data_IF_499643184510
#
_entry.id   IF_499643184510
#
_cell.length_a   1.000
_cell.length_b   1.000
_cell.length_c   1.000
_cell.angle_alpha   90.00
_cell.angle_beta   90.00
_cell.angle_gamma   90.00
#
_symmetry.space_group_name_H-M   'P 1'
#
loop_
_entity.id
_entity.type
_entity.pdbx_description
1 polymer ?
#
# COMPACT_ATOMS: atom_id res chain seq x y z
N UNK A 1 41.00 16.78 -6.38
CA UNK A 1 40.91 16.15 -7.99
C UNK A 1 39.29 16.45 -8.20
N UNK A 2 38.92 17.57 -9.11
CA UNK A 2 37.01 17.26 -8.88
C UNK A 2 36.30 16.71 -9.51
N UNK A 3 35.21 15.49 -8.61
CA UNK A 3 34.74 14.80 -9.82
C UNK A 3 33.92 15.36 -10.26
N UNK A 4 34.42 15.18 -11.64
CA UNK A 4 33.29 15.57 -12.93
C UNK A 4 32.20 14.97 -13.07
N UNK A 5 31.10 15.67 -12.13
CA UNK A 5 29.57 14.84 -12.49
C UNK A 5 29.66 14.88 -13.85
N UNK A 6 29.46 13.87 -14.70
CA UNK A 6 28.90 14.12 -15.93
C UNK A 6 27.41 13.48 -16.14
N UNK A 7 26.44 14.69 -16.71
CA UNK A 7 25.15 14.26 -16.37
C UNK A 7 25.04 12.97 -17.48
N UNK A 8 24.09 12.13 -16.68
CA UNK A 8 23.18 11.01 -17.47
C UNK A 8 23.06 10.81 -18.70
N UNK A 9 22.06 12.24 -19.83
CA UNK A 9 22.44 12.07 -20.71
C UNK A 9 23.99 11.82 -21.23
N UNK A 10 25.08 12.90 -20.69
CA UNK A 10 26.81 12.61 -21.32
C UNK A 10 26.97 11.49 -21.33
N UNK A 11 26.88 10.61 -20.01
CA UNK A 11 27.19 9.17 -19.77
C UNK A 11 26.57 8.09 -20.79
N UNK A 12 25.71 8.33 -21.08
CA UNK A 12 24.85 7.59 -22.19
C UNK A 12 25.83 7.58 -23.98
N UNK A 13 25.82 8.72 -24.38
CA UNK A 13 26.49 9.44 -25.45
C UNK A 13 27.96 8.51 -25.09
N UNK A 14 28.63 8.65 -24.14
CA UNK A 14 29.91 8.10 -24.21
C UNK A 14 29.84 6.97 -24.43
N UNK A 15 29.02 5.77 -23.67
CA UNK A 15 28.35 4.57 -23.85
C UNK A 15 28.70 4.47 -25.27
N UNK A 16 27.92 4.88 -25.78
CA UNK A 16 27.59 5.08 -27.35
C UNK A 16 28.67 4.87 -28.00
N UNK A 17 29.85 5.85 -27.75
CA UNK A 17 30.94 5.99 -28.55
C UNK A 17 32.21 5.04 -28.30
N UNK A 18 31.71 4.61 -27.23
CA UNK A 18 32.85 3.45 -26.92
C UNK A 18 32.18 1.70 -27.73
N UNK A 19 31.37 1.70 -28.05
CA UNK A 19 30.66 0.88 -28.67
C UNK A 19 31.05 0.74 -30.13
N UNK A 20 31.10 2.00 -31.29
CA UNK A 20 32.14 1.88 -32.45
C UNK A 20 33.07 1.65 -32.52
N UNK A 21 33.08 0.30 -32.62
CA UNK A 21 34.01 -0.82 -33.83
C UNK A 21 34.42 0.31 -35.39
N UNK A 22 34.86 1.72 -35.82
CA UNK A 22 34.82 2.21 -36.78
C UNK A 22 36.05 1.59 -37.05
N UNK A 23 36.17 0.12 -37.29
CA UNK A 23 37.16 -0.63 -37.69
C UNK A 23 36.65 -1.51 -39.47
N UNK A 24 35.93 -0.66 -39.68
CA UNK A 24 35.08 -0.78 -41.35
C UNK A 24 35.17 0.42 -42.26
N UNK A 25 35.83 1.19 -41.63
CA UNK A 25 35.99 2.49 -42.51
C UNK A 25 37.73 3.30 -42.19
N UNK A 26 38.43 3.52 -43.34
CA UNK A 26 39.67 3.70 -43.55
C UNK A 26 40.10 4.23 -42.63
N UNK A 27 41.77 4.04 -41.78
CA UNK A 27 42.71 4.01 -40.75
C UNK A 27 42.70 5.65 -40.76
N UNK A 28 41.54 5.77 -39.66
CA UNK A 28 41.68 7.29 -39.24
C UNK A 28 42.37 7.35 -37.84
N UNK A 29 43.66 8.08 -38.00
CA UNK A 29 44.79 8.74 -36.98
C UNK A 29 44.95 8.16 -35.42
N UNK A 30 45.73 8.52 -34.67
CA UNK A 30 46.10 7.70 -33.21
C UNK A 30 45.36 9.03 -32.51
N UNK A 31 45.11 9.82 -32.86
CA UNK A 31 44.09 11.28 -32.17
C UNK A 31 42.69 10.48 -31.92
N UNK A 32 42.10 9.22 -32.53
CA UNK A 32 40.98 8.15 -32.33
C UNK A 32 41.21 7.44 -31.26
N UNK A 33 42.18 6.72 -31.22
CA UNK A 33 42.25 5.64 -29.87
C UNK A 33 42.71 6.27 -28.97
N UNK A 34 43.15 8.00 -28.73
CA UNK A 34 43.50 8.14 -27.51
C UNK A 34 42.57 8.88 -27.11
N UNK A 35 41.62 8.86 -27.60
CA UNK A 35 39.66 9.41 -27.55
C UNK A 35 38.82 8.41 -27.06
N UNK A 36 38.98 7.41 -27.29
CA UNK A 36 38.00 6.10 -27.08
C UNK A 36 38.65 5.94 -25.85
N UNK A 37 40.12 5.74 -25.34
CA UNK A 37 40.52 5.41 -24.72
C UNK A 37 40.51 5.95 -23.32
N UNK A 38 40.34 7.76 -23.48
CA UNK A 38 39.70 8.49 -22.92
C UNK A 38 38.57 8.52 -22.05
N UNK A 39 37.71 8.06 -23.14
CA UNK A 39 36.02 8.26 -22.63
C UNK A 39 35.90 6.86 -21.68
N UNK A 40 36.69 5.68 -21.93
CA UNK A 40 37.01 4.56 -20.79
C UNK A 40 37.07 5.03 -19.57
N UNK A 41 38.60 5.61 -19.60
CA UNK A 41 38.74 6.00 -18.34
C UNK A 41 37.41 6.98 -17.73
N UNK A 42 37.24 7.67 -18.10
CA UNK A 42 35.77 8.72 -17.62
C UNK A 42 34.68 8.10 -17.33
N UNK A 43 34.17 6.82 -18.26
CA UNK A 43 33.54 6.05 -17.83
C UNK A 43 33.55 5.31 -16.97
N UNK A 44 35.16 4.52 -16.69
CA UNK A 44 35.33 3.39 -15.31
C UNK A 44 35.34 4.46 -14.23
N UNK A 45 35.67 6.03 -13.80
CA UNK A 45 35.61 6.67 -12.68
C UNK A 45 34.43 7.44 -12.48
N UNK A 46 33.49 7.42 -13.30
CA UNK A 46 32.15 8.00 -13.44
C UNK A 46 31.37 7.75 -11.95
N UNK A 47 31.06 8.14 -11.06
CA UNK A 47 30.47 8.19 -9.66
C UNK A 47 29.17 7.17 -10.32
N UNK A 48 28.53 7.18 -11.54
CA UNK A 48 27.25 6.85 -11.86
C UNK A 48 27.31 5.23 -12.01
N UNK A 49 28.77 4.57 -12.75
CA UNK A 49 28.72 3.37 -12.99
C UNK A 49 30.01 2.93 -11.72
N UNK A 50 30.64 3.39 -11.13
CA UNK A 50 31.24 3.26 -10.19
C UNK A 50 30.56 2.08 -9.24
N UNK A 51 29.00 2.12 -8.85
CA UNK A 51 28.32 1.42 -8.20
C UNK A 51 28.37 0.39 -8.31
N UNK A 52 28.92 -0.11 -9.71
CA UNK A 52 28.62 -1.41 -10.48
C UNK A 52 30.33 -2.19 -10.21
N UNK A 53 31.21 -1.38 -10.32
CA UNK A 53 32.35 -1.84 -10.21
C UNK A 53 32.83 -2.86 -11.45
N UNK A 54 32.31 -2.03 -12.11
CA UNK A 54 32.61 -2.39 -13.80
C UNK A 54 33.98 -2.47 -14.23
N UNK A 55 34.50 -3.19 -15.30
CA UNK A 55 35.66 -3.50 -16.16
C UNK A 55 35.54 -3.04 -17.14
N UNK A 56 36.71 -2.79 -18.53
CA UNK A 56 36.31 -2.46 -19.68
C UNK A 56 35.95 -3.41 -20.52
N UNK A 57 35.49 -4.65 -20.10
CA UNK A 57 34.68 -5.44 -20.83
C UNK A 57 33.41 -4.91 -21.12
N UNK A 58 32.84 -5.23 -19.31
CA UNK A 58 31.62 -5.06 -19.00
C UNK A 58 30.95 -4.15 -19.51
N UNK A 59 31.79 -2.49 -19.97
CA UNK A 59 31.62 -0.98 -20.35
C UNK A 59 31.56 -1.95 -21.80
N UNK A 60 31.81 -2.09 -22.61
CA UNK A 60 31.98 -3.06 -24.12
C UNK A 60 30.20 -3.62 -24.12
N UNK A 61 29.97 -4.50 -23.21
CA UNK A 61 29.00 -5.31 -23.41
C UNK A 61 27.86 -4.52 -23.30
N UNK A 62 27.81 -3.12 -22.32
CA UNK A 62 26.60 -2.43 -22.17
C UNK A 62 26.86 -1.67 -22.96
N UNK A 63 27.90 -1.08 -23.54
CA UNK A 63 27.91 -0.41 -25.16
C UNK A 63 27.25 -1.17 -26.46
N UNK A 64 27.34 -2.36 -26.32
CA UNK A 64 27.07 -3.15 -27.68
C UNK A 64 25.17 -2.82 -26.86
N UNK A 65 24.68 -3.66 -26.17
CA UNK A 65 23.35 -3.74 -25.47
C UNK A 65 22.62 -2.42 -26.18
N UNK A 66 23.09 -1.29 -25.40
CA UNK A 66 22.92 -0.05 -25.65
C UNK A 66 22.38 0.29 -26.99
N UNK A 67 23.21 0.45 -28.03
CA UNK A 67 23.27 0.22 -29.15
C UNK A 67 22.30 -0.47 -30.07
N UNK A 68 22.04 -1.61 -29.63
CA UNK A 68 20.94 -2.71 -30.38
C UNK A 68 19.93 -2.49 -29.67
N UNK A 69 19.36 -1.59 -28.79
CA UNK A 69 18.49 -0.77 -28.40
C UNK A 69 18.09 0.20 -28.57
N UNK A 70 19.08 1.04 -29.21
CA UNK A 70 18.52 2.09 -29.85
C UNK A 70 18.18 1.42 -31.74
N UNK A 71 18.39 0.84 -31.66
CA UNK A 71 18.86 0.34 -33.13
C UNK A 71 17.20 -0.62 -33.13
N UNK A 72 16.55 -0.65 -32.09
CA UNK A 72 15.32 -0.97 -32.17
C UNK A 72 15.26 -2.50 -31.81
N UNK A 73 16.17 -3.32 -31.37
CA UNK A 73 16.55 -4.53 -31.05
C UNK A 73 16.68 -4.92 -29.32
N UNK A 74 15.50 -4.89 -29.24
CA UNK A 74 15.52 -5.21 -28.05
C UNK A 74 16.36 -5.80 -26.71
N UNK A 75 16.38 -7.34 -27.41
CA UNK A 75 17.16 -8.44 -27.13
C UNK A 75 18.24 -8.83 -27.43
N UNK A 76 19.69 -9.63 -27.12
CA UNK A 76 20.60 -9.87 -27.99
C UNK A 76 21.13 -11.42 -27.40
N UNK A 77 21.51 -11.90 -28.63
CA UNK A 77 22.04 -14.04 -28.10
C UNK A 77 23.04 -13.39 -27.70
N UNK A 78 23.83 -14.09 -26.36
CA UNK A 78 24.83 -14.54 -25.78
C UNK A 78 25.92 -14.12 -26.69
N UNK A 79 25.60 -15.09 -27.51
CA UNK A 79 26.77 -15.49 -28.76
C UNK A 79 26.66 -14.51 -30.07
N UNK A 80 25.55 -13.68 -30.05
CA UNK A 80 25.84 -12.64 -30.64
C UNK A 80 26.80 -11.51 -30.07
N UNK A 81 26.73 -11.03 -28.62
CA UNK A 81 27.16 -10.12 -27.77
C UNK A 81 28.57 -10.86 -27.60
N UNK A 82 28.70 -12.21 -27.73
CA UNK A 82 30.54 -12.58 -27.72
C UNK A 82 30.98 -12.44 -28.97
N UNK A 83 30.79 -12.29 -30.01
CA UNK A 83 30.71 -12.51 -31.85
C UNK A 83 31.21 -10.51 -31.67
N UNK A 84 30.63 -10.10 -31.42
CA UNK A 84 30.74 -8.69 -31.56
C UNK A 84 32.29 -8.20 -30.58
N UNK A 85 32.37 -8.71 -29.60
CA UNK A 85 33.82 -8.72 -28.70
C UNK A 85 34.66 -8.90 -28.94
N UNK A 86 34.73 -10.35 -29.46
CA UNK A 86 36.29 -10.61 -30.23
C UNK A 86 35.76 -11.48 -31.45
N UNK A 87 37.57 -11.47 -32.32
CA UNK A 87 37.36 -12.48 -33.31
C UNK A 87 38.13 -13.48 -32.96
N UNK A 88 37.99 -14.54 -32.04
CA UNK A 88 38.85 -15.80 -31.65
C UNK A 88 37.78 -16.62 -30.52
N UNK A 89 37.53 -17.55 -31.02
CA UNK A 89 36.59 -18.23 -30.49
C UNK A 89 36.74 -19.23 -29.46
N UNK A 90 38.06 -19.16 -28.82
CA UNK A 90 38.49 -19.81 -27.72
C UNK A 90 38.73 -19.30 -26.04
N UNK A 91 38.24 -17.77 -26.49
CA UNK A 91 38.64 -16.65 -25.48
C UNK A 91 37.15 -16.19 -24.97
N UNK A 92 35.85 -16.86 -25.47
CA UNK A 92 34.87 -16.71 -25.32
C UNK A 92 33.73 -17.05 -24.37
N UNK A 93 34.61 -18.32 -23.69
CA UNK A 93 33.81 -19.08 -22.67
C UNK A 93 34.18 -18.04 -21.55
N UNK A 94 35.41 -17.33 -21.19
CA UNK A 94 35.57 -16.33 -19.99
C UNK A 94 34.44 -15.23 -20.27
N UNK A 95 34.23 -14.70 -21.04
CA UNK A 95 33.36 -13.87 -21.31
C UNK A 95 31.93 -14.26 -20.74
N UNK A 96 31.96 -15.28 -21.42
CA UNK A 96 30.10 -15.97 -20.85
C UNK A 96 30.23 -15.61 -19.05
N UNK A 97 30.71 -15.94 -18.17
CA UNK A 97 31.03 -15.80 -17.18
C UNK A 97 30.57 -13.97 -16.81
N UNK A 98 31.16 -13.09 -17.29
CA UNK A 98 30.76 -11.59 -17.34
C UNK A 98 29.41 -11.77 -17.30
N UNK A 99 29.07 -11.96 -18.46
CA UNK A 99 27.24 -12.01 -18.99
C UNK A 99 26.48 -12.11 -17.77
N UNK A 100 26.80 -13.78 -16.62
CA UNK A 100 26.26 -13.76 -15.60
C UNK A 100 26.57 -12.85 -14.42
N UNK A 101 28.09 -12.83 -14.73
CA UNK A 101 28.36 -11.57 -13.40
C UNK A 101 27.76 -10.12 -13.55
N UNK A 102 27.00 -9.63 -14.65
CA UNK A 102 26.70 -8.60 -14.70
C UNK A 102 25.09 -8.49 -15.03
N UNK A 103 24.37 -9.77 -15.23
CA UNK A 103 23.37 -10.04 -14.96
C UNK A 103 22.91 -10.21 -13.25
N UNK A 104 23.81 -10.59 -12.34
CA UNK A 104 23.77 -10.92 -10.97
C UNK A 104 24.10 -9.05 -10.23
N UNK A 105 25.15 -8.40 -11.03
CA UNK A 105 24.45 -7.09 -10.62
C UNK A 105 23.18 -6.04 -11.50
N UNK A 106 22.53 -6.62 -11.55
CA UNK A 106 21.30 -6.00 -12.11
C UNK A 106 21.31 -5.45 -13.15
N UNK A 107 22.81 -5.11 -13.95
CA UNK A 107 22.64 -4.34 -15.16
C UNK A 107 22.42 -5.23 -16.23
N UNK A 108 21.86 -6.35 -16.51
CA UNK A 108 21.12 -7.32 -17.65
C UNK A 108 20.11 -7.84 -16.60
N UNK A 109 19.17 -8.21 -17.79
CA UNK A 109 18.10 -9.14 -17.71
C UNK A 109 18.10 -10.26 -18.79
N UNK A 110 17.41 -11.12 -18.74
CA UNK A 110 17.48 -12.45 -19.34
C UNK A 110 16.27 -11.83 -19.87
N UNK A 111 15.85 -11.46 -21.08
CA UNK A 111 14.50 -11.55 -22.25
C UNK A 111 14.21 -13.11 -22.26
N UNK A 112 14.57 -13.66 -23.36
CA UNK A 112 14.63 -15.62 -23.43
C UNK A 112 15.11 -16.23 -23.08
N UNK A 113 15.05 -17.31 -22.41
CA UNK A 113 15.67 -18.74 -21.99
C UNK A 113 15.41 -19.28 -21.39
N UNK A 114 15.55 -20.60 -21.34
CA UNK A 114 15.40 -21.60 -20.08
C UNK A 114 15.55 -21.09 -18.58
N UNK A 115 14.30 -21.05 -18.07
CA UNK A 115 13.96 -20.48 -17.22
C UNK A 115 15.13 -21.60 -15.85
N UNK A 116 15.82 -20.99 -15.08
CA UNK A 116 16.98 -21.35 -14.28
C UNK A 116 17.94 -21.52 -15.15
N UNK A 117 18.74 -20.83 -15.99
CA UNK A 117 20.09 -21.14 -16.28
C UNK A 117 21.00 -21.65 -14.81
N UNK A 118 20.98 -22.76 -14.96
CA UNK A 118 21.87 -23.90 -14.54
C UNK A 118 22.99 -23.39 -14.77
N UNK A 119 24.10 -23.15 -14.04
CA UNK A 119 25.30 -22.91 -14.77
C UNK A 119 25.94 -23.17 -15.75
N UNK A 120 25.41 -24.34 -16.51
CA UNK A 120 25.56 -25.05 -17.47
C UNK A 120 25.87 -23.90 -19.08
N UNK A 121 26.97 -23.96 -19.47
CA UNK A 121 27.90 -23.48 -20.62
C UNK A 121 26.74 -23.25 -21.87
N UNK A 122 26.06 -23.84 -22.25
CA UNK A 122 25.05 -24.41 -22.97
C UNK A 122 24.03 -24.01 -23.33
N UNK A 123 23.13 -23.81 -21.88
CA UNK A 123 21.99 -22.87 -21.33
C UNK A 123 22.39 -21.47 -21.84
N UNK A 124 23.68 -21.03 -20.85
CA UNK A 124 24.23 -19.46 -20.83
C UNK A 124 24.08 -19.16 -22.17
N UNK A 125 24.61 -20.11 -23.60
CA UNK A 125 24.72 -19.61 -24.61
C UNK A 125 23.59 -19.59 -25.33
N UNK A 126 22.54 -19.66 -25.40
CA UNK A 126 20.99 -19.69 -26.00
C UNK A 126 20.44 -18.48 -24.91
N UNK A 127 20.45 -18.35 -24.20
CA UNK A 127 19.85 -16.89 -23.47
C UNK A 127 19.89 -15.76 -24.35
N UNK A 128 18.94 -14.59 -24.42
CA UNK A 128 19.07 -13.61 -25.07
C UNK A 128 19.32 -12.93 -23.88
N UNK A 129 19.86 -11.23 -23.79
CA UNK A 129 20.19 -10.40 -22.54
C UNK A 129 19.78 -9.46 -23.03
N UNK A 130 19.55 -8.32 -22.21
CA UNK A 130 18.70 -6.72 -22.31
C UNK A 130 19.48 -5.71 -21.23
N UNK A 131 19.79 -4.78 -21.53
CA UNK A 131 19.76 -3.71 -20.25
C UNK A 131 18.43 -3.91 -19.54
N UNK A 132 19.04 -3.80 -18.40
CA UNK A 132 17.59 -3.91 -17.45
C UNK A 132 17.43 -2.21 -17.04
N UNK A 133 16.20 -2.12 -17.13
CA UNK A 133 15.17 -0.93 -16.88
C UNK A 133 15.90 -0.13 -15.98
N UNK A 134 16.20 -1.13 -14.88
CA UNK A 134 16.54 -0.24 -13.57
C UNK A 134 17.84 0.00 -13.77
N UNK A 135 18.68 -0.17 -14.78
CA UNK A 135 20.33 0.27 -14.81
C UNK A 135 19.64 1.39 -15.86
N UNK A 136 19.01 1.21 -16.84
CA UNK A 136 18.89 2.27 -18.09
C UNK A 136 18.42 3.74 -17.07
N UNK A 137 17.41 3.51 -16.30
CA UNK A 137 16.90 4.77 -15.35
C UNK A 137 17.39 5.21 -14.58
N UNK A 138 19.07 4.36 -13.50
CA UNK A 138 19.28 4.75 -13.06
C UNK A 138 20.75 5.41 -13.75
N UNK A 139 21.08 5.13 -15.19
CA UNK A 139 21.85 6.24 -15.52
C UNK A 139 21.11 7.83 -16.00
N UNK A 140 19.49 7.43 -16.25
CA UNK A 140 18.85 8.45 -17.11
C UNK A 140 18.90 9.58 -16.32
N UNK A 141 18.13 9.11 -14.74
CA UNK A 141 17.25 9.52 -14.12
C UNK A 141 17.91 10.15 -13.47
N UNK A 142 19.27 10.33 -13.04
CA UNK A 142 20.09 10.92 -12.16
C UNK A 142 20.43 12.27 -12.50
N UNK A 143 19.75 12.67 -14.11
CA UNK A 143 19.52 14.38 -14.07
C UNK A 143 18.53 14.73 -12.89
N UNK A 144 18.98 15.36 -11.50
CA UNK A 144 18.75 15.89 -10.78
C UNK A 144 18.58 14.30 -9.30
N UNK A 145 19.60 14.17 -8.74
CA UNK A 145 19.03 14.35 -7.45
C UNK A 145 18.41 15.57 -7.20
N UNK A 146 17.09 15.61 -6.97
CA UNK A 146 16.75 16.54 -7.05
C UNK A 146 17.25 17.81 -5.35
N UNK A 147 17.77 18.97 -5.04
CA UNK A 147 18.55 19.31 -4.35
C UNK A 147 18.33 19.64 -2.86
N UNK A 148 19.02 19.12 -1.95
CA UNK A 148 18.46 18.66 -0.61
C UNK A 148 17.84 20.01 -0.35
N UNK A 149 16.96 21.16 -0.60
CA UNK A 149 16.48 21.68 -0.29
C UNK A 149 15.05 22.00 -0.47
N UNK A 150 14.62 21.17 -1.38
CA UNK A 150 13.50 21.71 -2.04
C UNK A 150 12.03 21.24 -1.44
N UNK A 151 12.19 20.62 -0.47
CA UNK A 151 11.05 19.90 0.48
C UNK A 151 10.13 20.97 0.53
N UNK A 152 8.96 21.62 0.39
CA UNK A 152 7.82 22.53 0.58
C UNK A 152 7.01 21.78 1.73
N UNK A 153 6.86 22.70 2.89
CA UNK A 153 6.01 22.28 3.30
C UNK A 153 4.07 21.54 3.12
N UNK A 154 3.45 20.85 3.59
CA UNK A 154 2.49 20.54 3.02
C UNK A 154 1.36 21.49 3.60
N UNK A 155 0.54 21.53 2.16
CA UNK A 155 -1.09 22.31 1.95
C UNK A 155 -1.68 21.75 2.97
N UNK A 156 -2.24 20.46 2.97
CA UNK A 156 -3.29 19.48 3.31
C UNK A 156 -2.64 18.38 3.83
N UNK A 157 -3.59 17.50 4.27
CA UNK A 157 -4.17 16.06 4.74
C UNK A 157 -3.68 15.25 3.54
N UNK A 158 -4.12 15.41 2.24
CA UNK A 158 -4.15 14.47 1.11
C UNK A 158 -2.53 14.72 0.53
N UNK A 159 -1.96 15.68 0.72
CA UNK A 159 -0.44 15.81 0.18
C UNK A 159 0.32 14.94 1.50
N UNK A 160 0.05 15.04 2.79
CA UNK A 160 0.78 14.32 3.40
C UNK A 160 0.11 12.70 3.37
N UNK A 161 -1.30 12.78 3.30
CA UNK A 161 -1.42 10.92 2.92
C UNK A 161 -0.72 10.44 1.84
N UNK A 162 -0.63 11.53 0.93
CA UNK A 162 0.02 10.71 -0.45
C UNK A 162 1.57 10.04 -0.20
N UNK A 163 2.15 11.31 0.27
CA UNK A 163 3.47 10.78 1.09
C UNK A 163 3.60 9.30 1.77
N UNK A 164 2.44 9.16 2.39
CA UNK A 164 2.56 8.02 3.93
C UNK A 164 2.15 6.89 2.89
N UNK A 165 1.22 6.98 1.49
CA UNK A 165 0.69 6.09 0.55
C UNK A 165 1.90 5.29 -0.37
N UNK A 166 3.29 6.77 -0.59
CA UNK A 166 4.14 6.08 -1.24
C UNK A 166 5.28 5.31 -0.21
N UNK A 167 5.29 5.71 0.50
CA UNK A 167 6.04 4.54 1.71
C UNK A 167 5.22 3.61 1.98
N UNK A 168 4.48 3.41 2.20
CA UNK A 168 3.19 2.05 1.93
C UNK A 168 3.79 0.96 0.48
N UNK A 169 3.64 2.37 -0.45
CA UNK A 169 3.94 1.16 -1.95
C UNK A 169 5.47 0.44 -1.36
N UNK A 170 6.39 1.43 -1.31
CA UNK A 170 7.53 0.52 -1.32
C UNK A 170 8.01 -0.61 -0.61
N UNK A 171 7.16 -0.43 0.72
CA UNK A 171 7.00 -1.65 1.55
C UNK A 171 6.26 -3.32 1.18
N UNK A 172 5.15 -2.39 -0.18
CA UNK A 172 4.30 -3.45 -1.17
C UNK A 172 5.54 -3.86 -1.87
N UNK A 173 6.24 -3.01 -2.45
CA UNK A 173 7.35 -3.97 -3.74
C UNK A 173 8.32 -4.44 -2.83
N UNK A 174 8.84 -4.20 -1.59
CA UNK A 174 9.60 -5.09 -1.03
C UNK A 174 8.96 -6.91 -0.50
N UNK A 175 7.61 -6.79 0.23
CA UNK A 175 6.78 -7.87 -0.17
C UNK A 175 6.84 -8.75 -1.76
N UNK A 176 6.67 -8.18 -2.20
CA UNK A 176 6.50 -8.59 -3.59
C UNK A 176 8.29 -9.24 -4.51
N UNK A 177 8.93 -8.92 -4.09
CA UNK A 177 10.33 -9.29 -4.36
C UNK A 177 10.48 -10.29 -3.61
N UNK A 178 10.21 -10.29 -2.16
CA UNK A 178 10.65 -11.14 -1.70
C UNK A 178 9.70 -12.59 -2.18
N UNK A 179 8.50 -12.54 -1.81
CA UNK A 179 7.53 -13.53 -2.95
C UNK A 179 8.25 -13.97 -4.15
N UNK A 180 8.36 -13.29 -4.77
CA UNK A 180 9.19 -13.67 -5.85
C UNK A 180 10.65 -14.20 -5.76
N UNK A 181 11.21 -14.00 -5.12
CA UNK A 181 12.29 -14.84 -4.92
C UNK A 181 12.26 -16.08 -3.89
N UNK A 182 11.54 -16.09 -3.33
CA UNK A 182 10.91 -17.16 -2.56
C UNK A 182 9.95 -18.45 -3.81
N UNK A 183 9.27 -18.20 -4.75
CA UNK A 183 8.62 -18.64 -5.68
C UNK A 183 10.41 -19.51 -6.55
N UNK A 184 11.07 -18.94 -6.79
CA UNK A 184 12.49 -19.50 -7.83
C UNK A 184 13.51 -20.23 -6.45
N UNK A 185 13.00 -20.50 -5.50
CA UNK A 185 14.07 -21.30 -4.75
C UNK A 185 15.10 -20.21 -3.80
N UNK A 186 15.65 -18.92 -4.56
CA UNK A 186 16.49 -18.48 -3.72
C UNK A 186 16.59 -18.50 -2.19
N UNK A 187 18.28 -18.06 -1.48
CA UNK A 187 18.09 -18.02 -0.48
C UNK A 187 17.91 -16.79 0.10
N UNK A 188 16.90 -16.06 0.64
CA UNK A 188 16.34 -15.17 1.24
C UNK A 188 17.89 -13.99 2.00
N UNK A 189 18.64 -15.23 2.36
CA UNK A 189 19.97 -15.00 3.06
C UNK A 189 21.62 -14.15 2.41
N UNK A 190 21.11 -12.84 2.37
CA UNK A 190 22.16 -12.39 1.81
C UNK A 190 23.05 -11.83 0.02
N UNK A 191 22.84 -11.02 -0.14
CA UNK A 191 23.34 -10.35 -1.66
C UNK A 191 22.91 -9.14 -1.97
N UNK A 192 21.71 -9.37 -2.42
CA UNK A 192 21.03 -8.03 -3.22
C UNK A 192 19.61 -8.00 -2.64
N UNK A 193 19.38 -7.22 -1.52
CA UNK A 193 17.82 -6.36 -1.02
C UNK A 193 18.16 -5.15 -2.06
N UNK A 194 17.37 -5.07 -2.69
CA UNK A 194 16.81 -4.25 -4.19
C UNK A 194 17.68 -2.97 -3.54
N UNK A 195 19.08 -2.86 -3.90
CA UNK A 195 19.69 -1.57 -3.13
C UNK A 195 19.15 -0.28 -3.50
N UNK A 196 18.00 -0.55 -4.81
CA UNK A 196 17.30 0.86 -5.24
C UNK A 196 15.72 0.96 -4.47
N UNK A 197 15.43 -0.13 -3.75
CA UNK A 197 13.73 -0.07 -2.82
C UNK A 197 14.10 0.40 -1.49
N UNK A 198 15.62 -0.11 -1.22
CA UNK A 198 15.96 0.68 0.56
C UNK A 198 16.61 2.19 0.38
N UNK A 199 16.81 2.54 -1.18
CA UNK A 199 17.38 3.97 -1.05
C UNK A 199 15.85 4.73 -0.89
N UNK A 200 14.85 4.43 -1.64
CA UNK A 200 13.65 4.55 -2.11
C UNK A 200 13.04 4.96 -0.52
N UNK A 201 13.26 3.70 0.30
CA UNK A 201 12.59 4.06 1.58
C UNK A 201 13.80 4.64 2.38
N UNK A 202 14.25 5.18 2.27
CA UNK A 202 15.11 6.09 3.14
C UNK A 202 14.97 7.13 2.86
N UNK A 203 14.84 7.53 1.49
CA UNK A 203 14.58 9.44 0.60
C UNK A 203 13.55 9.70 0.97
N UNK A 204 11.95 8.68 0.69
CA UNK A 204 10.37 9.10 1.48
C UNK A 204 10.70 9.26 3.22
N UNK A 205 11.52 7.99 3.33
CA UNK A 205 11.43 8.42 5.03
C UNK A 205 11.97 10.16 5.56
N UNK A 206 13.04 10.10 4.90
CA UNK A 206 13.76 11.82 5.04
C UNK A 206 13.03 13.06 4.52
N UNK A 207 12.14 12.63 3.25
CA UNK A 207 11.78 13.41 2.81
C UNK A 207 10.25 13.62 3.23
N UNK A 208 9.32 12.71 4.14
CA UNK A 208 8.35 12.96 5.11
C UNK A 208 8.94 13.37 6.57
N UNK A 209 9.98 13.26 6.75
CA UNK A 209 10.37 14.41 7.85
C UNK A 209 11.12 15.61 7.78
N UNK A 210 11.54 16.05 6.71
CA UNK A 210 11.60 17.24 6.39
C UNK A 210 11.01 18.13 5.90
N UNK A 211 9.34 17.69 5.13
CA UNK A 211 8.67 17.91 5.44
C UNK A 211 7.06 18.17 5.86
N UNK A 212 7.16 17.58 7.01
CA UNK A 212 7.01 17.58 8.20
C UNK A 212 7.46 18.62 9.43
N UNK A 213 8.39 18.60 9.57
CA UNK A 213 9.70 19.57 9.91
C UNK A 213 9.34 21.16 9.86
N UNK A 214 9.24 21.44 8.61
CA UNK A 214 8.86 22.55 7.96
C UNK A 214 7.09 22.95 8.11
N UNK A 215 6.39 21.94 8.10
CA UNK A 215 4.96 21.61 8.14
C UNK A 215 4.40 22.42 9.76
N UNK A 216 3.58 23.52 9.91
CA UNK A 216 2.80 23.92 11.09
C UNK A 216 1.65 22.93 11.32
N UNK A 217 1.30 22.45 10.26
CA UNK A 217 -0.18 22.24 10.47
C UNK A 217 -0.01 20.74 11.20
N UNK A 218 -0.76 20.53 12.27
CA UNK A 218 -1.57 19.34 12.31
C UNK A 218 -2.25 18.03 11.75
N UNK A 219 -1.78 17.09 11.46
CA UNK A 219 -2.39 15.97 10.60
C UNK A 219 -3.21 15.12 11.51
N UNK A 220 -4.05 14.70 11.16
CA UNK A 220 -4.91 13.57 11.78
C UNK A 220 -4.49 12.60 12.24
N UNK A 221 -3.54 12.15 11.43
CA UNK A 221 -3.18 10.83 11.45
C UNK A 221 -1.50 10.90 12.49
N UNK A 222 -0.89 11.76 13.08
CA UNK A 222 -0.48 12.27 13.51
C UNK A 222 -0.36 12.04 14.89
N UNK A 223 -1.40 12.76 14.88
CA UNK A 223 -2.41 13.18 16.15
C UNK A 223 -2.70 11.79 16.73
N UNK A 224 -3.76 10.78 16.23
CA UNK A 224 -3.89 9.63 16.16
C UNK A 224 -3.30 8.46 16.46
N UNK A 225 -2.08 8.52 16.22
CA UNK A 225 -0.36 7.34 16.06
C UNK A 225 -0.24 8.11 17.45
N UNK A 226 0.22 9.21 18.17
CA UNK A 226 0.48 9.48 19.53
C UNK A 226 -0.19 9.38 20.46
N UNK A 227 -1.64 9.40 19.90
CA UNK A 227 -2.57 9.26 21.08
C UNK A 227 -3.02 7.81 21.29
N UNK A 228 -2.73 6.85 20.28
CA UNK A 228 -2.56 5.36 20.60
C UNK A 228 -1.81 4.81 21.09
N UNK A 229 -0.57 5.50 20.81
CA UNK A 229 0.93 4.81 21.17
C UNK A 229 1.26 3.41 19.98
N UNK A 230 0.77 4.11 18.99
CA UNK A 230 1.21 2.98 17.50
C UNK A 230 2.83 2.84 17.50
N UNK A 231 2.64 1.25 17.02
CA UNK A 231 4.19 0.41 16.56
C UNK A 231 4.11 1.19 15.42
N UNK A 232 5.31 0.32 14.97
CA UNK A 232 5.85 1.33 13.12
C UNK A 232 4.77 -0.02 12.20
N UNK A 233 4.84 -1.18 12.98
CA UNK A 233 3.82 -1.89 11.93
C UNK A 233 2.36 -2.03 11.78
N UNK A 234 1.93 -1.06 13.45
CA UNK A 234 0.46 -0.86 13.17
C UNK A 234 0.12 0.08 12.57
N UNK A 235 1.48 1.16 12.66
CA UNK A 235 0.84 2.65 11.49
C UNK A 235 0.64 1.81 10.26
N UNK A 236 1.27 0.92 9.46
CA UNK A 236 1.55 0.95 8.49
C UNK A 236 0.15 -0.26 7.98
N UNK A 237 0.04 -0.97 9.03
CA UNK A 237 -1.61 -1.92 8.78
C UNK A 237 -2.93 -1.00 8.60
N UNK A 238 -3.09 0.62 9.53
CA UNK A 238 -3.86 1.23 9.07
C UNK A 238 -3.64 2.40 8.07
N UNK A 239 -2.11 2.63 7.72
CA UNK A 239 -1.80 3.41 6.41
C UNK A 239 -2.82 2.64 4.96
N UNK A 240 -2.41 1.07 5.13
CA UNK A 240 -2.61 0.27 4.30
C UNK A 240 -3.84 -0.05 3.99
N UNK A 241 -5.04 -0.32 5.38
CA UNK A 241 -6.97 -0.45 5.05
C UNK A 241 -7.41 0.84 4.51
N UNK A 242 -6.95 2.52 5.02
CA UNK A 242 -6.29 3.35 4.52
C UNK A 242 -6.53 3.69 3.05
N UNK A 243 -5.38 3.05 2.20
CA UNK A 243 -4.94 3.75 1.13
C UNK A 243 -6.08 2.77 0.30
N UNK A 244 -6.53 1.09 0.78
CA UNK A 244 -6.86 0.45 -0.38
C UNK A 244 -8.83 1.04 0.14
N UNK A 245 -9.16 1.51 0.77
CA UNK A 245 -10.59 1.50 0.81
C UNK A 245 -10.50 3.43 0.24
N UNK A 246 -9.75 4.46 0.18
CA UNK A 246 -10.12 5.23 -0.27
C UNK A 246 -9.83 5.50 -1.80
N UNK A 247 -8.57 4.62 -2.22
CA UNK A 247 -7.94 4.54 -3.81
C UNK A 247 -8.70 3.65 -4.27
N UNK A 248 -8.62 2.14 -3.79
CA UNK A 248 -9.35 1.16 -4.52
C UNK A 248 -11.15 1.17 -4.12
N UNK A 249 -11.55 1.38 -3.09
CA UNK A 249 -12.84 1.38 -2.28
C UNK A 249 -12.62 -0.13 -2.65
N UNK A 250 -12.00 -1.10 -2.05
CA UNK A 250 -11.98 -2.49 -1.99
C UNK A 250 -11.85 -2.65 -0.25
N UNK A 251 -12.30 -3.91 -0.38
CA UNK A 251 -11.78 -4.43 0.71
C UNK A 251 -10.33 -5.00 1.79
N UNK A 252 -9.27 -4.78 2.40
CA UNK A 252 -8.64 -4.75 3.11
C UNK A 252 -8.48 -6.60 3.80
N UNK A 253 -7.79 -7.43 3.20
CA UNK A 253 -7.21 -8.83 3.81
C UNK A 253 -6.17 -8.85 4.90
N UNK A 254 -6.07 -9.52 5.52
CA UNK A 254 -4.94 -9.51 6.69
C UNK A 254 -4.01 -10.20 6.31
N UNK A 255 -3.87 -11.33 5.03
CA UNK A 255 -2.90 -11.89 4.62
C UNK A 255 -1.93 -11.31 3.89
N UNK A 256 -2.69 -10.12 2.86
CA UNK A 256 -2.19 -8.94 2.20
C UNK A 256 -1.43 -8.09 2.66
N UNK A 257 -1.77 -7.70 4.50
CA UNK A 257 -1.34 -7.06 5.43
C UNK A 257 -0.12 -7.22 6.09
N UNK A 258 -0.04 -8.64 6.33
CA UNK A 258 0.76 -9.33 6.86
C UNK A 258 1.85 -9.66 6.08
N UNK A 259 1.62 -9.71 4.52
CA UNK A 259 3.01 -9.47 3.47
C UNK A 259 3.45 -8.73 4.00
N UNK A 260 2.96 -7.00 3.93
CA UNK A 260 3.62 -5.68 3.65
C UNK A 260 4.48 -5.05 5.13
N UNK A 261 4.12 -5.53 6.24
CA UNK A 261 4.40 -6.08 7.71
C UNK A 261 5.20 -6.91 7.98
N UNK A 262 5.30 -7.69 7.31
CA UNK A 262 6.57 -9.44 8.07
C UNK A 262 7.39 -9.61 6.66
N UNK A 263 8.63 -9.83 7.22
CA UNK A 263 9.55 -10.23 6.15
C UNK A 263 9.78 -11.67 5.97
N UNK A 264 9.45 -12.43 6.89
CA UNK A 264 9.75 -13.56 7.25
C UNK A 264 8.12 -14.65 7.70
N UNK A 265 8.13 -16.21 6.72
CA UNK A 265 6.95 -16.93 7.82
C UNK A 265 7.12 -16.33 9.13
N UNK A 266 7.80 -16.90 9.97
CA UNK A 266 8.14 -16.59 11.76
C UNK A 266 7.16 -15.31 11.87
N UNK A 267 7.68 -14.17 11.65
CA UNK A 267 7.18 -12.72 11.96
C UNK A 267 5.73 -12.89 11.09
N UNK A 268 5.02 -13.24 10.12
CA UNK A 268 4.20 -13.39 9.67
C UNK A 268 3.23 -14.29 11.00
N UNK A 269 3.74 -15.22 11.66
CA UNK A 269 3.27 -16.07 12.62
C UNK A 269 2.59 -15.20 13.95
N UNK A 270 3.38 -13.84 14.11
CA UNK A 270 3.89 -13.24 15.17
C UNK A 270 2.78 -12.00 15.25
N UNK A 271 3.12 -11.38 14.06
CA UNK A 271 2.49 -10.28 13.37
C UNK A 271 0.95 -10.26 13.22
N UNK A 272 0.30 -11.87 13.00
CA UNK A 272 -0.92 -12.03 13.27
C UNK A 272 -1.71 -11.72 14.08
N UNK A 273 -0.91 -11.48 15.51
CA UNK A 273 -1.37 -10.96 16.90
C UNK A 273 -1.80 -10.02 16.74
N UNK A 274 -1.98 -8.77 15.60
CA UNK A 274 -2.07 -7.66 15.63
C UNK A 274 -3.55 -7.53 15.12
N UNK A 275 -3.90 -8.65 14.67
CA UNK A 275 -5.58 -8.77 13.87
C UNK A 275 -6.07 -9.82 15.03
N UNK A 276 -5.87 -10.26 16.10
CA UNK A 276 -6.67 -10.74 17.00
C UNK A 276 -8.09 -9.75 18.26
N UNK A 277 -8.51 -11.26 18.37
CA UNK A 277 -9.50 -9.84 19.82
C UNK A 277 -8.40 -9.38 20.38
N UNK A 278 -7.36 -10.01 21.00
CA UNK A 278 -6.52 -9.38 22.16
C UNK A 278 -6.05 -8.03 21.81
N UNK A 279 -5.65 -8.32 20.22
CA UNK A 279 -4.70 -7.01 19.52
C UNK A 279 -4.90 -5.72 19.61
N UNK A 280 -3.82 -4.77 19.94
CA UNK A 280 -4.66 -3.42 20.40
C UNK A 280 -5.59 -2.83 18.99
N UNK A 281 -5.54 -3.25 17.95
CA UNK A 281 -5.95 -2.45 16.93
C UNK A 281 -7.34 -2.72 17.06
N UNK A 282 -8.43 -4.25 17.38
CA UNK A 282 -9.63 -4.85 17.23
C UNK A 282 -10.04 -4.34 19.12
N UNK A 283 -9.15 -4.38 19.73
CA UNK A 283 -9.43 -4.04 21.10
C UNK A 283 -9.86 -2.39 21.59
N UNK A 284 -9.12 -2.00 20.60
CA UNK A 284 -9.56 -0.18 20.70
C UNK A 284 -10.34 0.27 19.57
N UNK A 285 -11.00 -0.87 18.95
CA UNK A 285 -11.76 -0.59 17.77
C UNK A 285 -11.80 0.28 17.07
N UNK A 286 -10.34 0.39 16.59
CA UNK A 286 -9.41 1.31 15.54
C UNK A 286 -9.88 -0.08 14.33
N UNK A 287 -9.70 -1.14 13.96
CA UNK A 287 -10.72 -2.27 13.00
C UNK A 287 -11.38 -2.73 13.42
N UNK A 288 -12.05 -3.25 12.51
CA UNK A 288 -13.41 -4.46 12.64
C UNK A 288 -12.94 -5.87 11.91
N UNK A 289 -12.65 -6.92 12.35
CA UNK A 289 -12.22 -7.90 11.19
C UNK A 289 -13.57 -8.96 11.37
N UNK A 290 -14.17 -8.93 10.53
CA UNK A 290 -15.16 -9.94 10.58
C UNK A 290 -14.56 -11.66 10.09
N UNK A 291 -14.24 -12.30 11.86
CA UNK A 291 -13.59 -13.45 11.69
C UNK A 291 -14.50 -14.30 11.19
N UNK A 292 -15.05 -15.12 9.77
CA UNK A 292 -15.59 -15.87 9.30
C UNK A 292 -14.86 -17.21 9.22
N UNK A 293 -15.05 -18.47 10.29
CA UNK A 293 -14.53 -19.51 9.70
C UNK A 293 -14.92 -20.17 8.27
N UNK A 294 -15.23 -19.30 7.48
CA UNK A 294 -15.86 -19.77 5.79
C UNK A 294 -14.46 -19.28 5.49
N UNK A 295 -14.19 -18.22 5.55
CA UNK A 295 -12.79 -17.33 5.16
C UNK A 295 -11.27 -18.12 5.26
N UNK A 296 -10.97 -18.35 6.52
CA UNK A 296 -9.89 -18.99 6.52
C UNK A 296 -9.75 -20.19 5.58
N UNK A 297 -10.30 -20.70 4.95
CA UNK A 297 -10.48 -21.90 4.39
C UNK A 297 -9.84 -21.88 2.86
N UNK A 298 -10.55 -20.78 2.05
CA UNK A 298 -10.52 -20.60 0.87
C UNK A 298 -10.12 -19.08 0.34
N UNK A 299 -9.70 -18.39 0.79
CA UNK A 299 -9.37 -16.39 0.74
C UNK A 299 -7.83 -16.44 1.61
N UNK A 300 -7.76 -15.19 0.76
CA UNK A 300 -6.34 -14.26 1.60
C UNK A 300 -6.40 -13.97 2.51
N UNK A 301 -7.31 -14.83 3.41
CA UNK A 301 -6.89 -14.07 5.01
C UNK A 301 -8.58 -13.71 5.71
N UNK A 302 -9.07 -12.98 6.62
CA UNK A 302 -10.94 -12.45 7.13
C UNK A 302 -10.39 -10.93 6.59
N UNK A 303 -11.30 -10.64 6.00
CA UNK A 303 -11.42 -9.45 5.46
C UNK A 303 -11.52 -7.79 6.81
N UNK A 304 -10.77 -7.17 6.70
CA UNK A 304 -10.97 -6.03 7.92
C UNK A 304 -11.04 -4.44 7.14
N UNK A 305 -11.37 -4.19 7.95
CA UNK A 305 -11.83 -2.70 7.68
C UNK A 305 -11.44 -1.52 8.55
N UNK A 306 -11.34 -0.06 8.74
CA UNK A 306 -11.46 0.25 9.30
C UNK A 306 -12.42 1.16 10.22
N UNK A 307 -12.76 1.61 11.28
CA UNK A 307 -13.84 1.98 12.21
C UNK A 307 -14.30 3.40 11.52
N UNK A 308 -15.98 3.35 10.46
CA UNK A 308 -15.94 4.42 9.82
C UNK A 308 -15.85 5.64 10.06
N UNK A 309 -16.08 5.59 11.42
CA UNK A 309 -15.90 7.37 12.02
C UNK A 309 -14.28 7.61 11.92
N UNK A 310 -13.37 6.72 12.69
CA UNK A 310 -11.60 6.94 12.35
C UNK A 310 -11.64 7.20 11.10
N UNK A 311 -11.83 6.35 10.07
CA UNK A 311 -11.87 6.31 8.48
C UNK A 311 -12.42 8.40 8.08
N UNK A 312 -13.83 8.76 8.59
CA UNK A 312 -13.57 10.07 8.27
C UNK A 312 -12.82 10.95 8.57
N UNK A 313 -12.11 10.83 10.03
CA UNK A 313 -11.55 11.48 10.43
C UNK A 313 -9.93 11.66 10.52
N UNK A 314 -9.84 10.52 9.80
CA UNK A 314 -8.19 10.66 9.20
C UNK A 314 -7.95 11.32 8.01
N UNK A 315 -9.34 10.64 7.04
CA UNK A 315 -9.31 11.78 5.50
C UNK A 315 -9.19 13.21 5.96
N UNK A 316 -9.66 13.74 6.66
CA UNK A 316 -9.54 14.80 7.31
C UNK A 316 -11.12 15.87 6.81
N UNK A 317 -12.41 14.70 5.81
CA UNK A 317 -13.50 15.30 6.06
C UNK A 317 -14.11 15.66 7.22
N UNK A 318 -14.02 17.19 7.20
CA UNK A 318 -14.71 17.62 8.35
C UNK A 318 -16.51 17.55 7.97
N UNK A 319 -16.85 16.70 7.29
CA UNK A 319 -18.54 16.32 7.55
C UNK A 319 -18.89 15.99 8.98
N UNK A 320 -19.13 17.24 9.43
CA UNK A 320 -19.98 17.36 10.77
C UNK A 320 -21.47 16.79 10.08
N UNK A 321 -21.33 15.41 10.32
CA UNK A 321 -22.92 14.83 10.17
C UNK A 321 -23.62 15.49 11.42
N UNK A 322 -24.07 16.45 11.01
CA UNK A 322 -25.06 17.20 11.78
C UNK A 322 -26.32 16.10 12.02
N UNK A 323 -25.97 15.76 13.04
CA UNK A 323 -27.04 14.29 14.06
C UNK A 323 -28.16 14.57 13.73
N UNK A 324 -28.50 13.60 12.80
CA UNK A 324 -29.43 13.47 11.73
C UNK A 324 -29.76 13.19 10.56
N UNK A 325 -28.99 13.33 10.23
CA UNK A 325 -28.76 12.82 8.28
C UNK A 325 -28.21 11.33 8.00
N UNK A 326 -29.20 10.33 8.21
CA UNK A 326 -28.34 9.30 7.21
C UNK A 326 -28.63 9.64 5.66
N UNK A 327 -27.78 9.46 5.18
CA UNK A 327 -27.30 9.70 4.01
C UNK A 327 -26.75 8.02 3.33
N UNK A 328 -28.10 7.48 2.77
CA UNK A 328 -28.27 6.25 2.70
C UNK A 328 -27.98 6.47 1.25
N UNK A 329 -26.64 5.90 0.59
CA UNK A 329 -27.13 6.12 -1.16
C UNK A 329 -27.22 4.75 -1.49
N UNK A 330 -27.71 4.55 -1.94
CA UNK A 330 -27.85 3.25 -2.93
C UNK A 330 -28.71 2.52 -4.04
N UNK A 331 -30.06 2.20 -2.63
CA UNK A 331 -31.33 1.40 -2.71
C UNK A 331 -32.14 1.99 -2.50
N UNK A 332 -33.32 2.46 -3.55
CA UNK A 332 -34.99 2.51 -2.95
C UNK A 332 -35.27 1.77 -1.79
N UNK A 333 -34.95 0.82 -1.00
CA UNK A 333 -35.40 0.24 -0.15
C UNK A 333 -35.46 0.70 1.80
N UNK A 334 -34.89 1.49 1.51
CA UNK A 334 -34.98 2.25 2.89
C UNK A 334 -34.92 3.81 2.58
N UNK A 335 -36.00 4.29 3.55
CA UNK A 335 -36.34 5.92 3.28
C UNK A 335 -35.92 6.05 4.74
N UNK A 336 -35.09 7.49 5.02
CA UNK A 336 -35.10 8.08 6.40
C UNK A 336 -36.01 9.05 6.34
N UNK A 337 -37.21 9.36 7.06
CA UNK A 337 -37.82 9.85 7.40
C UNK A 337 -37.64 11.02 8.81
N UNK A 338 -38.36 12.20 8.80
CA UNK A 338 -37.72 13.26 9.82
C UNK A 338 -39.01 13.44 10.16
N UNK A 339 -39.42 13.08 11.40
CA UNK A 339 -40.98 12.69 11.91
C UNK A 339 -41.41 14.07 12.59
N UNK A 340 -42.36 14.90 12.67
CA UNK A 340 -42.43 16.18 12.61
C UNK A 340 -43.74 15.90 13.36
N UNK A 341 -44.65 14.87 13.83
CA UNK A 341 -46.26 14.86 14.51
C UNK A 341 -46.11 14.70 15.93
N UNK A 342 -46.16 15.08 16.79
CA UNK A 342 -46.30 14.96 18.12
C UNK A 342 -47.55 14.16 18.39
N UNK A 343 -47.32 13.36 19.49
CA UNK A 343 -47.87 11.97 20.18
C UNK A 343 -49.16 12.31 20.37
N UNK A 344 -49.54 13.45 20.62
CA UNK A 344 -50.43 14.25 21.10
C UNK A 344 -51.92 14.26 19.67
N UNK A 345 -51.71 14.44 18.44
CA UNK A 345 -52.46 14.41 17.80
C UNK A 345 -52.70 12.93 17.02
N UNK A 346 -51.84 12.42 17.40
CA UNK A 346 -53.00 10.83 17.26
C UNK A 346 -53.66 10.28 18.62
N UNK A 347 -54.75 10.71 17.90
CA UNK A 347 -56.30 9.68 18.41
C UNK A 347 -56.53 8.11 18.74
N UNK A 348 -56.17 7.66 19.57
CA UNK A 348 -55.93 6.28 19.89
C UNK A 348 -56.82 5.97 20.98
N UNK A 349 -57.55 4.67 20.92
CA UNK A 349 -58.53 4.59 22.00
C UNK A 349 -57.43 4.15 23.35
N UNK A 350 -58.18 4.89 24.40
CA UNK A 350 -57.45 5.14 25.80
C UNK A 350 -56.71 3.88 26.28
N UNK A 351 -57.37 2.54 25.63
CA UNK A 351 -56.12 1.53 26.36
C UNK A 351 -54.56 1.39 25.42
N UNK A 352 -54.80 1.47 24.50
CA UNK A 352 -54.07 1.31 23.34
C UNK A 352 -52.95 2.61 23.55
N UNK A 353 -53.64 3.48 24.09
CA UNK A 353 -52.40 4.71 24.42
C UNK A 353 -51.83 4.84 25.88
N UNK A 354 -52.72 4.51 26.95
CA UNK A 354 -51.77 3.55 28.29
C UNK A 354 -50.97 2.42 27.85
N UNK A 355 -50.98 1.53 26.90
CA UNK A 355 -49.73 0.44 26.41
C UNK A 355 -48.77 1.24 26.04
N UNK A 356 -49.00 2.27 25.12
CA UNK A 356 -48.08 2.72 23.84
C UNK A 356 -47.28 3.67 24.92
N UNK A 357 -47.34 4.50 25.82
CA UNK A 357 -47.20 5.62 26.80
C UNK A 357 -45.84 4.63 27.81
N UNK A 358 -46.30 3.15 28.15
CA UNK A 358 -45.65 2.42 29.04
C UNK A 358 -44.71 1.79 28.09
N UNK A 359 -44.90 1.84 27.52
CA UNK A 359 -43.59 1.22 26.36
C UNK A 359 -42.87 1.83 25.82
N UNK A 360 -43.30 3.11 25.57
CA UNK A 360 -42.12 4.47 25.51
C UNK A 360 -41.75 4.83 26.74
N UNK A 361 -42.09 4.56 27.59
CA UNK A 361 -41.23 5.16 28.98
C UNK A 361 -39.86 3.66 29.48
N UNK A 362 -40.56 2.76 28.90
CA UNK A 362 -39.67 1.31 29.02
C UNK A 362 -38.24 1.73 28.24
N UNK A 363 -38.33 2.42 26.90
CA UNK A 363 -37.25 2.77 26.19
C UNK A 363 -36.67 3.94 26.74
N UNK A 364 -37.20 5.14 27.57
CA UNK A 364 -36.52 6.17 28.33
C UNK A 364 -35.83 5.66 29.10
N UNK A 365 -36.50 5.15 30.41
CA UNK A 365 -36.08 4.88 31.39
C UNK A 365 -35.14 3.79 31.46
N UNK A 366 -33.59 3.99 31.80
CA UNK A 366 -32.45 3.78 32.22
C UNK A 366 -32.83 2.76 33.30
N UNK A 367 -33.63 1.68 33.10
CA UNK A 367 -34.23 0.70 33.81
C UNK A 367 -32.81 0.25 34.87
N UNK A 368 -31.66 0.61 34.51
CA UNK A 368 -30.26 0.56 35.58
C UNK A 368 -30.44 1.40 36.59
N UNK A 369 -30.93 2.65 36.76
CA UNK A 369 -31.10 3.44 37.32
C UNK A 369 -32.31 3.02 38.76
N UNK A 370 -33.18 3.00 38.27
CA UNK A 370 -34.78 2.40 38.62
C UNK A 370 -34.18 1.17 39.81
N UNK A 371 -33.50 0.23 39.34
CA UNK A 371 -33.05 -1.29 39.94
C UNK A 371 -31.93 -0.34 41.12
N UNK A 372 -31.01 0.26 40.58
CA UNK A 372 -29.92 0.94 41.33
C UNK A 372 -30.71 1.49 42.42
N UNK A 373 -31.91 1.91 42.39
CA UNK A 373 -32.41 3.27 43.60
C UNK A 373 -33.22 2.26 44.43
N UNK A 374 -34.01 0.90 44.05
CA UNK A 374 -34.40 -0.21 44.35
C UNK A 374 -33.71 -0.76 45.45
N UNK A 375 -32.18 -0.70 45.29
CA UNK A 375 -31.23 -1.52 46.22
C UNK A 375 -31.15 -2.91 45.60
N UNK A 376 -31.45 -3.15 44.45
CA UNK A 376 -31.29 -4.48 43.61
C UNK A 376 -29.82 -4.50 42.84
N UNK A 377 -28.61 -4.79 43.48
CA UNK A 377 -27.60 -4.43 43.38
C UNK A 377 -27.48 -5.82 43.04
N UNK A 378 -27.09 -6.01 41.61
CA UNK A 378 -26.52 -6.98 40.09
C UNK A 378 -26.03 -8.37 41.32
N UNK A 379 -26.43 -9.49 41.75
CA UNK A 379 -25.95 -10.41 41.88
C UNK A 379 -24.99 -11.04 40.36
N UNK A 380 -25.98 -11.08 39.30
CA UNK A 380 -24.91 -10.96 38.02
C UNK A 380 -23.63 -9.95 37.27
N UNK A 381 -23.37 -9.00 38.42
CA UNK A 381 -21.85 -8.51 38.49
C UNK A 381 -20.47 -9.84 38.76
N UNK A 382 -20.56 -10.76 38.15
CA UNK A 382 -19.75 -11.43 37.76
C UNK A 382 -19.15 -10.72 36.34
N UNK A 383 -17.85 -9.72 35.87
CA UNK A 383 -17.37 -9.44 35.51
C UNK A 383 -16.73 -8.97 34.21
N UNK A 384 -16.91 -10.56 33.77
CA UNK A 384 -16.45 -10.90 32.21
C UNK A 384 -17.94 -11.04 31.22
N UNK A 385 -19.03 -11.06 31.26
CA UNK A 385 -20.23 -11.44 30.80
C UNK A 385 -20.79 -10.44 30.80
N UNK A 386 -20.76 -9.39 31.50
CA UNK A 386 -21.74 -8.29 31.56
C UNK A 386 -21.02 -6.81 30.15
N UNK A 387 -19.79 -7.02 30.51
CA UNK A 387 -19.36 -6.14 29.39
C UNK A 387 -19.57 -6.30 27.70
N UNK A 388 -20.22 -7.86 27.69
CA UNK A 388 -20.85 -8.18 26.30
C UNK A 388 -21.81 -7.85 25.89
N UNK A 389 -22.88 -7.43 26.50
CA UNK A 389 -24.20 -7.00 26.42
C UNK A 389 -24.82 -5.60 27.15
N UNK A 390 -23.89 -4.47 26.71
CA UNK A 390 -24.75 -3.20 26.26
C UNK A 390 -25.74 -3.31 25.49
N UNK A 391 -27.19 -4.30 25.39
CA UNK A 391 -27.96 -4.18 24.42
C UNK A 391 -28.81 -2.75 24.95
N UNK A 392 -29.07 -2.04 24.18
CA UNK A 392 -30.04 -1.17 24.40
C UNK A 392 -31.37 -1.55 24.39
N UNK A 393 -32.16 -1.38 25.78
CA UNK A 393 -33.60 -1.88 25.25
C UNK A 393 -34.48 -1.54 24.53
N UNK A 394 -34.46 -2.54 23.31
CA UNK A 394 -35.53 -2.55 22.35
C UNK A 394 -36.84 -2.93 22.68
N UNK A 395 -38.01 -2.60 22.17
CA UNK A 395 -39.31 -3.35 21.78
C UNK A 395 -39.79 -2.95 20.46
N UNK A 396 -40.37 -4.23 20.09
CA UNK A 396 -40.95 -4.58 18.98
C UNK A 396 -42.73 -4.37 19.32
N UNK A 397 -43.04 -3.09 18.31
CA UNK A 397 -44.55 -2.86 18.11
C UNK A 397 -45.15 -3.56 17.12
N UNK A 398 -46.44 -4.05 17.26
CA UNK A 398 -47.32 -4.76 15.82
C UNK A 398 -48.66 -3.55 15.66
N UNK A 399 -48.15 -2.94 14.78
CA UNK A 399 -49.52 -2.01 14.90
C UNK A 399 -50.90 -3.03 13.73
N UNK A 400 -51.75 -2.68 14.13
CA UNK A 400 -52.87 -3.84 13.30
C UNK A 400 -54.18 -3.06 13.14
N UNK A 401 -54.79 -3.56 12.42
CA UNK A 401 -56.23 -2.54 11.92
C UNK A 401 -56.34 -2.15 9.93
N UNK A 402 -57.32 -1.95 10.24
CA UNK A 402 -57.74 -1.73 8.55
C UNK A 402 -57.08 -0.45 7.96
N UNK A 403 -56.92 -0.20 6.21
CA UNK A 403 -56.50 0.65 5.77
C UNK A 403 -57.13 1.76 6.30
N UNK A 404 -55.81 2.81 6.37
CA UNK A 404 -56.18 4.39 7.09
C UNK A 404 -56.50 4.95 8.22
N UNK A 405 -56.55 3.81 9.15
CA UNK A 405 -56.54 4.08 10.79
C UNK A 405 -55.31 4.45 11.50
N UNK A 406 -54.49 5.17 11.00
CA UNK A 406 -53.14 6.04 11.44
C UNK A 406 -52.02 4.78 11.92
N UNK A 407 -51.63 3.52 11.04
CA UNK A 407 -50.58 3.01 11.74
C UNK A 407 -49.42 3.51 11.74
N UNK A 408 -49.25 4.54 10.04
CA UNK A 408 -47.94 4.98 9.77
C UNK A 408 -47.58 6.30 10.58
N UNK A 409 -49.12 7.22 10.61
CA UNK A 409 -48.92 7.88 12.03
C UNK A 409 -48.81 7.91 13.30
N UNK A 410 -49.08 6.57 13.79
CA UNK A 410 -48.12 6.30 15.19
C UNK A 410 -47.28 5.69 15.17
N UNK A 411 -46.56 5.48 13.97
CA UNK A 411 -44.94 4.95 13.99
C UNK A 411 -44.49 6.77 14.06
N UNK A 412 -44.74 7.32 13.33
CA UNK A 412 -43.76 8.51 13.08
C UNK A 412 -44.25 9.43 14.14
N UNK A 413 -45.35 9.16 15.48
CA UNK A 413 -45.52 10.14 16.54
C UNK A 413 -44.12 9.34 17.52
N UNK A 414 -44.23 8.09 17.48
CA UNK A 414 -43.23 7.54 18.54
C UNK A 414 -42.16 8.04 18.04
N UNK A 415 -41.65 8.03 16.94
CA UNK A 415 -40.10 8.66 16.35
C UNK A 415 -39.69 10.11 17.18
N UNK A 416 -41.10 10.86 16.90
CA UNK A 416 -41.37 11.90 17.38
C UNK A 416 -40.74 12.35 18.74
N UNK A 417 -41.61 11.40 19.29
CA UNK A 417 -41.63 11.95 21.09
C UNK A 417 -40.08 11.11 21.30
N UNK A 418 -39.24 9.66 21.11
CA UNK A 418 -38.00 10.06 21.44
C UNK A 418 -37.11 10.33 20.61
N UNK A 419 -37.26 11.69 19.94
CA UNK A 419 -36.41 11.98 19.19
C UNK A 419 -35.08 11.44 18.56
N UNK A 420 -36.41 10.91 17.44
CA UNK A 420 -34.78 9.53 16.74
C UNK A 420 -35.90 9.61 15.64
N UNK A 421 -34.57 9.52 14.54
CA UNK A 421 -35.15 9.60 12.99
C UNK A 421 -36.22 8.10 12.94
N UNK A 422 -36.73 8.20 11.99
CA UNK A 422 -37.58 7.15 11.15
C UNK A 422 -37.32 6.24 9.89
N UNK A 423 -37.12 5.08 10.19
CA UNK A 423 -36.02 4.69 8.75
C UNK A 423 -37.73 3.53 8.43
N UNK A 424 -38.28 3.50 7.34
CA UNK A 424 -39.11 2.39 6.55
C UNK A 424 -38.32 2.12 5.96
N UNK A 425 -39.20 0.72 5.79
CA UNK A 425 -38.79 -0.18 4.76
C UNK A 425 -40.23 -0.68 4.11
N UNK A 426 -39.99 -0.62 2.66
CA UNK A 426 -41.25 -0.87 2.07
C UNK A 426 -40.69 -2.87 1.56
N UNK A 427 -41.51 -4.01 1.91
CA UNK A 427 -41.33 -5.21 1.56
C UNK A 427 -42.50 -5.46 0.66
N UNK A 428 -43.11 -4.53 -0.13
CA UNK A 428 -44.43 -5.13 -1.07
C UNK A 428 -43.91 -6.13 -1.74
#
# INVERSE_FOLDING_TARGET
>A
MSEHIISGEKCLELLLDVSVDKTKERPSSESNKNEVNQNMTDLLTNSLLKNYNLDVTDIKIISILLKNMLDGRDETRAIDILKKLQNNKCKSLGELKKLVRLKDRGVLKIARGLGNADDNIASLLHCSYQLSDDFINSIYGRTEELPLDTAKPYKDNYEYLADQFERLNIFKNIAEDISRKLERGESISDGVKNKQIEKGLINIERTIAERMGKTDIAFPFEEFKKKNNLSRKEELVVIGILENEIISGRESYTDELLDIISQSSYEKLVDRAIFDEDGKLVKEKIIESEASMRHRIFSKGNPVKLNENLRLKLIGDKKKRKRGEIAMNGDDFFEAIKPSIPIEKVILHPKTNEELTIAIEKLQKNTANVLKEWGIKNSLQSAETYKRRKSKPSITMLFHGSPGTGKTLAANAIAYTLKRSLITIDCS
#
